data_IF_558239377562
#
_entry.id   IF_558239377562
#
_cell.length_a   1.000
_cell.length_b   1.000
_cell.length_c   1.000
_cell.angle_alpha   90.00
_cell.angle_beta   90.00
_cell.angle_gamma   90.00
#
_symmetry.space_group_name_H-M   'P 1'
#
loop_
_entity.id
_entity.type
_entity.pdbx_description
1 polymer ?
#
# COMPACT_ATOMS: atom_id res chain seq x y z
N UNK A 1 37.44 0.19 0.54
CA UNK A 1 36.85 1.10 0.08
C UNK A 1 35.60 0.44 -0.35
N UNK A 2 34.45 1.42 0.43
CA UNK A 2 33.23 1.42 0.87
C UNK A 2 32.76 1.99 -0.18
N UNK A 3 31.57 1.37 -0.85
CA UNK A 3 31.04 2.32 -2.07
C UNK A 3 29.04 2.02 -1.42
N UNK A 4 28.78 3.18 -0.67
CA UNK A 4 27.27 3.30 -0.13
C UNK A 4 26.58 3.36 -1.23
N UNK A 5 25.76 2.88 -0.62
CA UNK A 5 24.09 2.58 -1.33
C UNK A 5 23.13 3.73 -1.37
N UNK A 6 22.87 3.93 -3.00
CA UNK A 6 21.83 5.19 -2.97
C UNK A 6 20.84 4.96 -2.96
N UNK A 7 19.83 5.18 -1.74
CA UNK A 7 18.25 5.14 -1.82
C UNK A 7 17.78 5.49 -0.66
N UNK A 8 18.25 7.06 -0.21
CA UNK A 8 17.82 7.69 0.91
C UNK A 8 17.58 9.03 0.23
N UNK A 9 16.36 8.82 -0.33
CA UNK A 9 15.31 10.64 -1.18
C UNK A 9 14.19 10.18 -1.23
N UNK A 10 13.27 10.09 -0.18
CA UNK A 10 11.96 10.69 -0.24
C UNK A 10 11.58 11.27 1.60
N UNK A 11 12.44 11.92 2.12
CA UNK A 11 12.19 12.53 3.70
C UNK A 11 11.79 13.72 3.45
N UNK A 12 10.70 14.40 2.86
CA UNK A 12 10.20 15.83 3.00
C UNK A 12 8.89 15.83 2.77
N UNK A 13 7.85 15.66 4.03
CA UNK A 13 6.54 16.69 3.26
C UNK A 13 6.57 18.02 4.28
N UNK A 14 6.74 19.19 3.88
CA UNK A 14 6.88 20.21 4.73
C UNK A 14 4.83 20.68 4.89
N UNK A 15 4.96 20.61 6.27
CA UNK A 15 3.56 20.96 6.85
C UNK A 15 4.11 22.55 7.67
N UNK A 16 3.28 23.50 7.44
CA UNK A 16 3.78 24.63 7.54
C UNK A 16 4.64 25.19 8.82
N UNK A 17 5.56 25.92 9.33
CA UNK A 17 6.41 26.59 9.90
C UNK A 17 5.75 26.69 11.52
N UNK A 18 6.20 25.72 12.37
CA UNK A 18 6.04 25.99 13.51
C UNK A 18 7.58 24.98 14.30
N UNK A 19 8.10 25.34 14.66
CA UNK A 19 9.75 24.32 15.37
C UNK A 19 9.40 24.40 16.45
N UNK A 20 9.05 22.58 17.03
CA UNK A 20 8.34 22.13 18.32
C UNK A 20 9.91 21.09 18.85
N UNK A 21 10.15 21.09 19.96
CA UNK A 21 11.19 20.73 20.56
C UNK A 21 11.74 18.67 20.71
N UNK A 22 12.36 18.49 20.62
CA UNK A 22 12.80 17.16 20.43
C UNK A 22 12.69 16.07 21.27
N UNK A 23 11.98 16.04 22.47
CA UNK A 23 11.92 15.66 24.21
C UNK A 23 10.17 14.88 23.80
N UNK A 24 9.60 15.08 23.23
CA UNK A 24 7.43 15.06 23.42
C UNK A 24 7.28 13.80 21.98
N UNK A 25 8.07 12.74 21.48
CA UNK A 25 7.27 12.19 20.56
C UNK A 25 6.14 11.00 21.29
N UNK A 26 5.34 11.92 21.21
CA UNK A 26 4.05 11.06 21.83
C UNK A 26 3.14 10.88 20.45
N UNK A 27 2.83 9.46 19.81
CA UNK A 27 1.98 9.51 18.79
C UNK A 27 0.82 10.01 18.74
N UNK A 28 0.95 11.59 18.35
CA UNK A 28 -0.37 12.21 18.09
C UNK A 28 -0.40 11.89 16.21
N UNK A 29 -1.61 11.05 16.50
CA UNK A 29 -2.61 12.16 15.77
C UNK A 29 -3.19 12.66 14.88
N UNK A 30 -1.63 12.50 13.86
CA UNK A 30 -1.61 14.00 13.02
C UNK A 30 -2.69 14.14 11.75
N UNK A 31 -3.86 13.80 11.91
CA UNK A 31 -4.92 13.70 10.75
C UNK A 31 -6.07 13.91 11.56
N UNK A 32 -6.63 15.08 11.11
CA UNK A 32 -8.26 15.49 11.17
C UNK A 32 -8.96 14.33 11.68
N UNK A 33 -9.71 14.17 12.46
CA UNK A 33 -10.67 12.15 12.58
C UNK A 33 -11.55 12.81 11.78
N UNK A 34 -11.77 13.14 10.47
CA UNK A 34 -12.92 13.47 10.06
C UNK A 34 -12.42 12.83 8.54
N UNK A 35 -10.79 13.20 8.36
CA UNK A 35 -9.99 12.87 7.06
C UNK A 35 -9.06 11.81 6.90
N UNK A 36 -9.08 10.98 7.63
CA UNK A 36 -8.52 9.87 7.92
C UNK A 36 -9.51 8.24 7.97
N UNK A 37 -8.96 7.37 7.41
CA UNK A 37 -9.48 6.18 7.16
C UNK A 37 -8.78 5.05 7.47
N UNK A 38 -8.54 4.00 8.71
CA UNK A 38 -7.64 2.73 8.99
C UNK A 38 -8.13 1.50 7.68
N UNK A 39 -7.26 1.77 7.24
CA UNK A 39 -7.34 0.02 5.77
C UNK A 39 -6.54 -1.33 6.77
N UNK A 40 -7.34 -2.27 7.16
CA UNK A 40 -6.45 -3.19 6.82
C UNK A 40 -6.98 -3.98 5.46
N UNK A 41 -5.50 -4.59 5.21
CA UNK A 41 -5.75 -5.71 4.32
C UNK A 41 -5.30 -7.15 4.70
N UNK A 42 -6.48 -7.80 4.61
CA UNK A 42 -6.12 -9.23 4.90
C UNK A 42 -5.23 -10.11 4.45
N UNK A 43 -5.97 -10.23 2.98
CA UNK A 43 -5.52 -10.98 1.91
C UNK A 43 -6.06 -11.31 0.32
N UNK A 44 -5.56 -11.85 -0.06
CA UNK A 44 -6.93 -12.03 -1.29
C UNK A 44 -7.00 -13.57 -1.93
N UNK A 45 -7.87 -14.45 -2.37
CA UNK A 45 -8.14 -15.45 -2.24
C UNK A 45 -7.97 -15.84 -4.03
N UNK A 46 -8.04 -16.95 -4.62
CA UNK A 46 -8.65 -17.82 -5.76
C UNK A 46 -8.04 -16.83 -6.94
N UNK A 47 -6.46 -15.70 -6.77
CA UNK A 47 -5.92 -15.03 -7.81
C UNK A 47 -6.31 -16.02 -9.04
N UNK A 48 -5.60 -14.82 -9.92
CA UNK A 48 -5.28 -15.77 -11.04
C UNK A 48 -4.12 -16.57 -11.17
N UNK A 49 -3.90 -17.53 -11.84
CA UNK A 49 -2.33 -17.86 -12.50
C UNK A 49 -1.42 -16.58 -12.82
N UNK A 50 -0.58 -16.38 -12.64
CA UNK A 50 0.56 -15.24 -13.19
C UNK A 50 0.62 -16.54 -14.42
N UNK A 51 1.03 -15.00 -15.53
CA UNK A 51 1.07 -15.41 -16.71
C UNK A 51 2.30 -16.38 -17.36
N UNK A 52 3.54 -16.55 -16.15
CA UNK A 52 4.29 -17.02 -16.53
C UNK A 52 4.29 -18.94 -16.20
N UNK A 53 4.24 -19.43 -16.89
CA UNK A 53 3.43 -20.73 -17.70
C UNK A 53 3.99 -21.35 -16.89
N UNK A 54 4.47 -21.96 -15.74
CA UNK A 54 5.36 -22.56 -14.76
C UNK A 54 5.07 -23.18 -13.30
N UNK A 55 4.25 -21.14 -13.08
CA UNK A 55 3.85 -21.40 -11.53
C UNK A 55 2.64 -21.70 -11.35
N UNK A 56 2.38 -22.78 -10.09
CA UNK A 56 1.08 -23.03 -9.20
C UNK A 56 0.76 -21.67 -8.70
N UNK A 57 1.10 -20.70 -8.59
CA UNK A 57 0.62 -19.61 -8.34
C UNK A 57 1.50 -18.40 -8.86
N UNK A 58 1.28 -17.09 -8.51
CA UNK A 58 1.66 -15.38 -8.35
C UNK A 58 2.83 -15.73 -7.50
N UNK A 59 3.88 -15.01 -7.83
CA UNK A 59 5.57 -15.96 -7.18
C UNK A 59 5.36 -14.72 -6.20
N UNK A 60 5.08 -13.29 -6.24
CA UNK A 60 5.37 -12.49 -4.78
C UNK A 60 3.96 -11.51 -5.50
N UNK A 61 2.79 -11.80 -4.75
CA UNK A 61 1.56 -11.24 -4.77
C UNK A 61 1.70 -10.36 -4.04
N UNK A 62 1.44 -8.73 -4.47
CA UNK A 62 1.21 -7.86 -3.08
C UNK A 62 -0.09 -6.95 -3.75
N UNK A 63 -0.52 -6.07 -2.86
CA UNK A 63 -2.00 -5.46 -2.67
C UNK A 63 -1.86 -3.87 -2.56
N UNK A 64 -1.89 -3.05 -3.57
CA UNK A 64 -1.82 -1.68 -3.49
C UNK A 64 -3.00 -1.37 -3.05
N UNK A 65 -3.45 -0.47 -1.98
CA UNK A 65 -5.06 0.34 -1.99
C UNK A 65 -4.81 1.90 -2.54
N UNK A 66 -5.56 2.52 -3.10
CA UNK A 66 -5.06 4.46 -3.25
C UNK A 66 -6.89 4.75 -3.25
N UNK A 67 -6.90 6.27 -2.94
CA UNK A 67 -8.43 6.92 -3.37
C UNK A 67 -7.96 7.29 -4.45
N UNK A 68 -9.34 6.92 -4.67
CA UNK A 68 -9.48 6.88 -5.87
C UNK A 68 -9.31 8.73 -6.97
N UNK A 69 -8.70 8.97 -7.23
CA UNK A 69 -8.66 10.15 -8.38
C UNK A 69 -7.38 10.86 -7.08
N UNK A 70 -6.97 10.04 -6.30
CA UNK A 70 -5.23 10.71 -5.59
C UNK A 70 -4.51 9.93 -5.55
N UNK A 71 -3.75 9.41 -6.44
CA UNK A 71 -2.74 9.10 -6.37
C UNK A 71 -1.59 8.73 -5.91
N UNK A 72 -1.51 10.10 -5.24
CA UNK A 72 -0.43 10.35 -4.16
C UNK A 72 -0.41 9.70 -2.66
N UNK A 73 -1.59 8.53 -2.75
CA UNK A 73 -2.11 8.12 -1.35
C UNK A 73 -1.98 6.85 -1.63
N UNK A 74 -0.95 6.34 -2.41
CA UNK A 74 -1.04 4.51 -3.08
C UNK A 74 0.21 4.04 -1.98
N UNK A 75 -0.37 3.49 -1.55
CA UNK A 75 0.45 2.48 -0.63
C UNK A 75 0.38 0.81 -0.70
N UNK A 76 1.51 0.13 -0.67
CA UNK A 76 1.41 -1.23 -0.80
C UNK A 76 1.78 -2.19 0.04
N UNK A 77 1.17 -3.23 0.13
CA UNK A 77 1.52 -4.05 0.94
C UNK A 77 2.99 -4.49 0.97
N UNK A 78 3.67 -5.44 1.99
CA UNK A 78 4.53 -6.51 1.49
C UNK A 78 4.28 -7.51 0.66
N UNK A 79 5.45 -8.31 -0.12
CA UNK A 79 5.31 -9.19 -1.02
C UNK A 79 5.20 -10.42 -0.47
N UNK A 80 3.58 -10.97 -0.37
CA UNK A 80 3.79 -12.55 0.02
C UNK A 80 5.15 -13.56 -0.21
N UNK A 81 5.65 -14.24 0.90
CA UNK A 81 6.64 -14.51 1.08
C UNK A 81 6.69 -16.32 0.69
N UNK A 82 5.25 -16.79 -0.17
CA UNK A 82 5.17 -17.86 -0.47
C UNK A 82 4.12 -17.89 -2.12
N UNK A 83 4.99 -18.40 -2.62
CA UNK A 83 4.31 -18.29 -4.05
C UNK A 83 2.65 -18.96 -4.57
N UNK A 84 1.64 -18.00 -3.95
CA UNK A 84 0.09 -18.63 -3.22
C UNK A 84 -0.73 -17.57 -4.03
N UNK A 85 -1.82 -18.46 -4.18
CA UNK A 85 -2.93 -18.12 -5.00
C UNK A 85 -4.00 -17.01 -3.87
N UNK A 86 -3.24 -17.10 -2.52
CA UNK A 86 -4.22 -16.92 -1.60
C UNK A 86 -3.24 -16.33 -0.23
N UNK A 87 -2.90 -15.08 -1.01
CA UNK A 87 -1.81 -14.76 0.04
C UNK A 87 -2.67 -13.98 1.41
N UNK A 88 -2.06 -14.09 2.26
CA UNK A 88 -2.17 -13.28 3.71
C UNK A 88 -1.40 -12.35 4.14
N UNK A 89 -1.55 -11.19 4.45
CA UNK A 89 -0.97 -10.00 4.40
C UNK A 89 -0.94 -9.54 5.88
N UNK A 90 -1.97 -9.19 6.20
CA UNK A 90 -2.50 -8.86 7.64
C UNK A 90 -2.08 -7.09 7.75
N UNK A 91 -2.09 -6.28 6.55
CA UNK A 91 -1.24 -5.20 6.83
C UNK A 91 -2.13 -4.24 7.06
N UNK A 92 -2.20 -3.20 7.71
CA UNK A 92 -2.67 -2.52 8.25
C UNK A 92 -2.01 -1.18 7.65
N UNK A 93 -2.27 -0.25 7.56
CA UNK A 93 -2.03 1.37 7.08
C UNK A 93 -3.67 2.32 7.39
N UNK A 94 -3.21 3.89 7.67
CA UNK A 94 -3.64 4.81 7.89
C UNK A 94 -3.74 5.72 6.42
N UNK A 95 -5.04 6.01 5.40
CA UNK A 95 -5.14 6.75 4.50
C UNK A 95 -5.30 8.06 4.83
N UNK A 96 -4.82 9.13 5.61
CA UNK A 96 -4.84 10.39 5.89
C UNK A 96 -5.37 11.46 4.98
N UNK A 97 -5.91 11.40 3.95
CA UNK A 97 -6.49 12.32 2.98
C UNK A 97 -7.91 11.65 2.74
N UNK A 98 -8.50 10.73 3.37
CA UNK A 98 -9.83 10.01 3.09
C UNK A 98 -11.18 11.11 3.42
N UNK A 99 -11.90 11.75 2.28
CA UNK A 99 -13.04 12.13 3.18
C UNK A 99 -14.43 11.59 2.32
N UNK A 100 -15.44 11.21 2.98
CA UNK A 100 -16.55 10.77 2.82
C UNK A 100 -17.22 11.37 1.73
N UNK A 101 -17.61 11.14 0.62
CA UNK A 101 -17.64 9.56 -0.13
C UNK A 101 -16.84 9.08 -0.92
N UNK A 102 -15.26 9.40 -0.99
CA UNK A 102 -14.34 8.69 -1.72
C UNK A 102 -14.23 7.15 -1.71
N UNK A 103 -13.90 6.93 -2.67
CA UNK A 103 -13.80 5.40 -3.07
C UNK A 103 -12.36 4.50 -2.82
N UNK A 104 -12.12 3.97 -2.22
CA UNK A 104 -11.18 3.00 -1.80
C UNK A 104 -10.59 1.73 -3.16
N UNK A 105 -9.56 2.26 -4.06
CA UNK A 105 -9.64 1.00 -5.10
C UNK A 105 -7.76 0.09 -4.98
N UNK A 106 -8.45 -1.26 -4.79
CA UNK A 106 -7.36 -2.17 -4.28
C UNK A 106 -6.81 -2.77 -5.25
N UNK A 107 -5.96 -3.06 -5.84
CA UNK A 107 -5.40 -3.56 -6.73
C UNK A 107 -4.32 -4.55 -6.50
N UNK A 108 -4.34 -5.72 -6.88
CA UNK A 108 -3.10 -6.52 -6.60
C UNK A 108 -2.06 -7.25 -7.92
N UNK A 109 -1.19 -7.22 -7.89
CA UNK A 109 0.24 -7.58 -8.74
C UNK A 109 0.69 -9.01 -8.44
N UNK A 110 1.15 -8.89 -8.92
CA UNK A 110 2.38 -9.91 -8.97
C UNK A 110 4.16 -9.56 -9.18
N UNK A 111 4.77 -9.69 -8.33
CA UNK A 111 5.97 -8.92 -9.02
C UNK A 111 7.21 -9.98 -9.24
N UNK A 112 7.49 -9.74 -10.30
CA UNK A 112 8.74 -10.48 -11.01
C UNK A 112 9.72 -9.26 -10.98
N UNK A 113 10.81 -9.92 -10.33
CA UNK A 113 12.14 -9.30 -10.70
C UNK A 113 12.81 -9.32 -12.22
N UNK A 114 12.51 -7.85 -12.71
CA UNK A 114 13.30 -7.65 -14.13
C UNK A 114 12.02 -7.10 -15.29
N UNK A 115 10.75 -7.62 -14.71
CA UNK A 115 9.58 -7.07 -15.66
C UNK A 115 8.67 -6.22 -15.14
N UNK A 116 7.92 -6.43 -16.05
CA UNK A 116 6.50 -5.66 -15.69
C UNK A 116 5.88 -6.40 -14.61
N UNK A 117 5.35 -5.87 -13.86
CA UNK A 117 4.40 -6.82 -12.82
C UNK A 117 3.25 -6.65 -13.29
N UNK A 118 2.52 -8.42 -13.39
CA UNK A 118 1.43 -8.51 -13.47
C UNK A 118 0.08 -8.39 -12.56
N UNK A 119 -1.16 -7.53 -13.62
CA UNK A 119 -2.17 -7.15 -12.85
C UNK A 119 -2.79 -8.74 -12.57
N UNK A 120 -3.36 -8.69 -11.15
CA UNK A 120 -3.95 -9.74 -10.84
C UNK A 120 -5.70 -9.81 -10.68
N UNK A 121 -5.57 -8.57 -10.09
CA UNK A 121 -7.54 -8.05 -9.90
C UNK A 121 -7.13 -6.81 -9.47
N UNK A 122 -8.30 -5.90 -9.15
CA UNK A 122 -9.13 -5.04 -8.62
C UNK A 122 -10.17 -5.00 -7.87
N UNK A 123 -10.42 -3.92 -6.61
CA UNK A 123 -11.62 -4.40 -6.01
C UNK A 123 -11.96 -2.59 -5.97
N UNK A 124 -13.13 -2.37 -5.45
CA UNK A 124 -13.09 -1.11 -4.67
C UNK A 124 -14.30 -1.24 -3.93
N UNK A 125 -13.87 -0.15 -2.88
CA UNK A 125 -14.64 0.01 -1.71
C UNK A 125 -15.11 1.41 -1.82
N UNK A 126 -16.38 1.60 -2.22
CA UNK A 126 -17.17 3.24 -1.83
C UNK A 126 -18.02 3.12 -0.43
N UNK A 127 -17.76 4.35 0.00
CA UNK A 127 -18.69 4.14 1.04
C UNK A 127 -20.28 3.98 1.13
N UNK A 128 -20.77 3.23 2.26
CA UNK A 128 -22.16 3.05 1.82
C UNK A 128 -22.74 4.05 2.79
N UNK A 129 -24.02 3.95 2.01
CA UNK A 129 -25.47 5.03 2.31
C UNK A 129 -26.00 4.39 3.74
#
# INVERSE_FOLDING_TARGET
>A
TDAGNPVEKINSIQVDGESMSKDQVTPSNGFPKDCAVQVTILGAQSLARSSWRDAEGPKEPYCCVEIVGKAVTKVSTPVSAENTRDPSWNYQVTMGTYKFPDTLLFTVFDKEFGRYEEHLGKAQLSAGR
#
